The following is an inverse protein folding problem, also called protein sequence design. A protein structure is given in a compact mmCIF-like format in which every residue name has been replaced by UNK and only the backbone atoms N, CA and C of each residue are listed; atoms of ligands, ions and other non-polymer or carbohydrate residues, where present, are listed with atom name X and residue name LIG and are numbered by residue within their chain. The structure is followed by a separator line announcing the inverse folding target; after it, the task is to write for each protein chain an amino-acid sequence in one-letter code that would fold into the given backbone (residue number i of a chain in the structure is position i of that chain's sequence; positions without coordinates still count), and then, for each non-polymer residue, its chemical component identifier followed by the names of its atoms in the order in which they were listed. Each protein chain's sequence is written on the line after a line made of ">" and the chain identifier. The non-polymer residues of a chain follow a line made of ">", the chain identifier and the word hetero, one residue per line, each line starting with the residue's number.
data_IF_062503760763
#
_entry.id   IF_062503760763
#
_cell.length_a   1.000
_cell.length_b   1.000
_cell.length_c   1.000
_cell.angle_alpha   90.00
_cell.angle_beta   90.00
_cell.angle_gamma   90.00
#
_symmetry.space_group_name_H-M   'P 1'
#
loop_
_entity.id
_entity.type
_entity.pdbx_description
1 polymer ?
#
# COMPACT_ATOMS: atom_id res chain seq x y z
N UNK A 1 4.80 4.95 63.64
CA UNK A 1 6.02 5.57 64.43
C UNK A 1 5.84 6.41 62.51
N UNK A 2 6.07 7.75 62.36
CA UNK A 2 6.31 7.88 60.48
C UNK A 2 6.16 7.57 59.19
N UNK A 3 5.50 8.29 58.76
CA UNK A 3 5.47 9.40 58.02
C UNK A 3 6.61 9.56 56.71
N UNK A 4 6.64 9.66 55.53
CA UNK A 4 7.62 10.09 54.59
C UNK A 4 6.24 10.77 53.18
N UNK A 5 6.06 11.54 52.85
CA UNK A 5 5.10 12.21 51.58
C UNK A 5 6.70 12.07 50.66
N UNK A 6 6.71 11.77 49.45
CA UNK A 6 7.26 11.87 48.50
C UNK A 6 6.88 13.40 47.53
N UNK A 7 7.77 14.02 47.56
CA UNK A 7 7.25 15.63 47.23
C UNK A 7 7.49 15.67 45.35
N UNK A 8 6.36 16.22 44.75
CA UNK A 8 6.47 16.59 43.52
C UNK A 8 7.75 17.39 42.74
N UNK A 9 7.61 16.93 41.34
CA UNK A 9 8.80 18.27 40.77
C UNK A 9 8.17 18.24 39.46
N UNK A 10 7.18 19.79 39.39
CA UNK A 10 6.45 20.00 37.70
C UNK A 10 7.55 21.57 37.39
N UNK A 11 8.11 20.61 36.27
CA UNK A 11 8.76 21.81 35.73
C UNK A 11 7.88 22.35 34.52
N UNK A 12 7.88 24.30 35.35
CA UNK A 12 7.16 24.91 34.73
C UNK A 12 8.29 25.64 33.98
N UNK A 13 8.15 25.89 32.69
CA UNK A 13 8.99 26.66 31.27
C UNK A 13 7.72 28.19 31.41
N UNK A 14 8.48 28.97 32.19
CA UNK A 14 8.34 30.22 32.16
C UNK A 14 8.83 31.30 30.85
N UNK A 15 8.06 31.89 29.75
CA UNK A 15 8.21 32.60 28.91
C UNK A 15 8.73 33.63 29.12
N UNK A 16 9.56 34.46 28.51
CA UNK A 16 10.20 35.62 28.48
C UNK A 16 10.16 36.16 27.50
N UNK A 17 9.11 37.49 27.75
CA UNK A 17 8.91 38.61 26.49
C UNK A 17 9.84 39.48 26.53
N UNK A 18 10.85 39.71 25.26
CA UNK A 18 11.43 40.95 25.21
C UNK A 18 11.09 41.88 24.12
N UNK A 19 11.31 42.86 24.56
CA UNK A 19 10.65 44.28 23.69
C UNK A 19 11.23 44.44 22.59
N UNK A 20 9.96 45.43 21.79
CA UNK A 20 10.37 45.67 20.22
C UNK A 20 10.72 47.00 20.65
N UNK A 21 12.16 47.55 20.10
CA UNK A 21 12.76 48.86 19.49
C UNK A 21 12.35 49.06 18.22
N UNK A 22 11.87 50.33 17.95
CA UNK A 22 11.29 50.83 16.74
C UNK A 22 12.36 51.84 16.09
N UNK A 23 12.67 51.10 14.79
CA UNK A 23 13.65 52.03 13.88
C UNK A 23 12.73 53.18 13.60
N UNK A 24 13.45 54.48 13.46
CA UNK A 24 12.66 55.71 12.49
C UNK A 24 12.85 55.43 11.52
N UNK A 25 12.07 55.83 10.63
CA UNK A 25 12.26 57.08 9.28
C UNK A 25 13.37 56.68 8.32
N UNK A 26 13.42 56.18 7.02
CA UNK A 26 14.14 56.11 5.78
C UNK A 26 13.31 56.08 4.96
N UNK A 27 13.18 57.56 4.52
CA UNK A 27 12.11 57.28 3.32
C UNK A 27 13.36 57.13 1.69
N UNK A 28 12.91 56.34 1.11
CA UNK A 28 13.35 56.08 0.00
C UNK A 28 12.21 55.30 -1.12
N UNK A 29 12.02 56.61 -2.13
CA UNK A 29 10.63 55.84 -3.13
C UNK A 29 11.24 54.98 -3.62
N UNK A 30 10.23 53.66 -4.43
CA UNK A 30 10.57 52.76 -5.03
C UNK A 30 10.65 53.04 -6.48
N UNK A 31 11.48 53.39 -7.26
CA UNK A 31 11.71 52.78 -8.89
C UNK A 31 10.93 51.81 -9.42
N UNK A 32 9.73 52.22 -10.76
CA UNK A 32 9.00 51.71 -11.38
C UNK A 32 9.50 50.58 -11.63
N UNK A 33 8.78 49.20 -11.46
CA UNK A 33 8.96 47.77 -12.24
C UNK A 33 8.60 47.94 -13.30
N UNK A 34 9.11 47.63 -14.24
CA UNK A 34 8.85 47.11 -15.90
C UNK A 34 8.37 45.89 -15.36
N UNK A 35 7.05 45.91 -16.27
CA UNK A 35 6.14 44.46 -15.77
C UNK A 35 6.88 43.54 -17.03
N UNK A 36 7.33 42.42 -16.45
CA UNK A 36 7.83 41.14 -17.23
C UNK A 36 6.69 40.02 -17.61
N UNK A 37 6.14 40.38 -18.63
CA UNK A 37 5.10 38.87 -18.94
C UNK A 37 5.56 37.35 -17.89
N UNK A 38 4.60 36.81 -17.35
CA UNK A 38 4.96 35.22 -16.87
C UNK A 38 5.46 34.66 -17.70
N UNK A 39 6.37 34.06 -17.38
CA UNK A 39 7.17 33.26 -17.95
C UNK A 39 6.18 31.97 -17.82
N UNK A 40 5.61 31.00 -19.25
CA UNK A 40 5.02 30.02 -18.89
C UNK A 40 5.58 28.85 -18.27
N UNK A 41 4.39 28.21 -16.95
CA UNK A 41 5.32 27.36 -16.35
C UNK A 41 5.32 26.17 -16.69
N UNK A 42 6.70 25.51 -16.72
CA UNK A 42 6.83 24.53 -17.31
C UNK A 42 6.30 23.65 -16.12
N UNK A 43 4.91 23.10 -17.22
CA UNK A 43 4.73 21.75 -16.71
C UNK A 43 5.38 20.70 -15.76
N UNK A 44 5.52 21.15 -14.82
CA UNK A 44 5.84 19.75 -13.74
C UNK A 44 5.37 18.55 -14.39
N UNK A 45 6.42 17.89 -15.08
CA UNK A 45 6.23 16.33 -15.33
C UNK A 45 6.41 15.45 -14.26
N UNK A 46 5.41 15.29 -13.77
CA UNK A 46 5.06 14.00 -12.78
C UNK A 46 5.88 13.40 -12.97
N UNK A 47 6.62 13.23 -11.68
CA UNK A 47 7.82 12.37 -11.93
C UNK A 47 6.78 10.94 -11.48
N UNK A 48 7.18 9.85 -12.66
CA UNK A 48 7.07 8.84 -13.22
C UNK A 48 7.96 8.28 -11.83
N UNK A 49 6.76 7.71 -10.76
CA UNK A 49 7.72 7.05 -9.77
C UNK A 49 8.89 5.70 -10.17
N UNK A 50 10.05 5.99 -10.28
CA UNK A 50 10.45 4.79 -10.79
C UNK A 50 10.10 3.80 -10.57
N UNK A 51 9.97 2.79 -11.33
CA UNK A 51 9.23 1.01 -11.52
C UNK A 51 10.36 0.64 -11.35
N UNK A 52 10.90 -0.23 -10.13
CA UNK A 52 12.28 -0.87 -10.03
C UNK A 52 11.62 -2.11 -10.56
N UNK A 53 10.26 -2.81 -10.57
CA UNK A 53 10.21 -4.68 -10.50
C UNK A 53 9.29 -4.54 -11.74
N UNK A 54 10.01 -5.43 -12.42
CA UNK A 54 8.65 -5.68 -13.71
C UNK A 54 7.47 -6.64 -13.22
N UNK A 55 6.42 -6.79 -14.23
CA UNK A 55 4.86 -6.83 -13.42
C UNK A 55 5.50 -8.24 -13.04
N UNK A 56 5.64 -9.22 -13.49
CA UNK A 56 5.97 -10.54 -12.87
C UNK A 56 6.62 -10.68 -11.36
N UNK A 57 7.78 -9.80 -11.41
CA UNK A 57 8.51 -9.63 -10.29
C UNK A 57 7.75 -8.63 -8.94
N UNK A 58 6.47 -8.29 -9.41
CA UNK A 58 5.64 -7.83 -8.86
C UNK A 58 4.24 -8.64 -8.04
N UNK A 59 4.13 -9.29 -9.07
CA UNK A 59 3.46 -10.41 -8.53
C UNK A 59 4.06 -11.58 -7.30
N UNK A 60 5.19 -11.69 -7.96
CA UNK A 60 5.69 -12.70 -7.38
C UNK A 60 5.89 -11.70 -5.53
N UNK A 61 6.00 -10.47 -5.43
CA UNK A 61 6.89 -10.18 -4.57
C UNK A 61 6.36 -9.38 -3.80
N UNK A 62 4.75 -9.69 -4.06
CA UNK A 62 4.08 -8.63 -3.11
C UNK A 62 2.42 -9.56 -3.39
N UNK A 63 1.98 -9.66 -4.81
CA UNK A 63 0.73 -10.49 -4.83
C UNK A 63 0.40 -11.76 -4.16
N UNK A 64 1.29 -12.76 -5.01
CA UNK A 64 1.36 -13.90 -4.31
C UNK A 64 1.62 -14.24 -2.99
N UNK A 65 2.53 -13.88 -1.98
CA UNK A 65 2.89 -14.20 -0.80
C UNK A 65 1.24 -13.77 -0.09
N UNK A 66 0.42 -12.09 -0.60
CA UNK A 66 -0.75 -11.92 0.18
C UNK A 66 -1.30 -13.49 0.02
N UNK A 67 -1.98 -13.61 -1.15
CA UNK A 67 -2.87 -14.35 -1.50
C UNK A 67 -2.58 -15.88 -1.27
N UNK A 68 -1.73 -16.24 -1.05
CA UNK A 68 -1.33 -17.34 -0.59
C UNK A 68 -1.92 -17.22 1.41
N UNK A 69 -1.90 -16.33 2.28
CA UNK A 69 -2.31 -15.95 3.13
C UNK A 69 -4.08 -16.44 2.77
N UNK A 70 -4.58 -15.46 2.03
CA UNK A 70 -6.15 -16.17 1.76
C UNK A 70 -6.67 -17.46 1.53
N UNK A 71 -5.90 -18.33 0.93
CA UNK A 71 -5.96 -19.11 0.02
C UNK A 71 -5.79 -20.38 1.62
N UNK A 72 -4.63 -20.69 1.75
CA UNK A 72 -4.63 -21.15 3.38
C UNK A 72 -5.57 -21.23 4.12
N UNK A 73 -6.25 -19.77 4.34
CA UNK A 73 -7.38 -19.75 5.41
C UNK A 73 -8.44 -20.60 5.15
N UNK A 74 -8.36 -21.13 3.52
CA UNK A 74 -9.29 -22.13 3.09
C UNK A 74 -9.51 -23.48 3.94
N UNK A 75 -7.93 -23.83 4.01
CA UNK A 75 -7.82 -25.29 4.58
C UNK A 75 -7.55 -25.59 5.77
N UNK A 76 -6.89 -24.10 6.26
CA UNK A 76 -6.46 -24.70 7.76
C UNK A 76 -7.40 -22.61 8.59
N UNK A 77 -7.81 -22.98 9.52
CA UNK A 77 -8.57 -22.43 10.50
C UNK A 77 -7.40 -21.44 10.75
N UNK A 78 -7.26 -20.34 10.58
CA UNK A 78 -6.17 -18.84 11.10
C UNK A 78 -6.60 -19.19 12.33
N UNK A 79 -7.27 -19.11 13.27
CA UNK A 79 -7.67 -19.27 15.08
C UNK A 79 -6.66 -20.65 15.67
N UNK A 80 -6.39 -21.64 14.91
CA UNK A 80 -5.94 -22.37 14.67
C UNK A 80 -4.26 -22.58 14.44
N UNK A 81 -3.56 -21.91 14.37
CA UNK A 81 -2.38 -21.11 13.91
C UNK A 81 -1.73 -21.17 15.09
N UNK A 82 -0.17 -22.29 15.18
CA UNK A 82 0.37 -21.75 16.46
C UNK A 82 1.36 -20.82 15.43
N UNK A 83 1.86 -20.15 16.67
CA UNK A 83 2.66 -18.98 16.56
C UNK A 83 4.09 -19.71 16.54
N UNK A 84 4.99 -19.00 15.27
CA UNK A 84 6.48 -19.56 15.03
C UNK A 84 7.46 -19.45 16.04
N UNK A 85 8.37 -20.16 16.41
CA UNK A 85 9.17 -20.38 17.65
C UNK A 85 9.79 -18.75 17.80
N UNK A 86 10.06 -17.99 16.34
CA UNK A 86 10.34 -16.47 17.14
C UNK A 86 9.25 -15.36 16.19
N UNK A 87 7.90 -15.60 16.97
CA UNK A 87 7.10 -14.74 16.01
C UNK A 87 7.69 -13.48 15.13
N UNK A 88 8.36 -12.85 15.69
CA UNK A 88 8.99 -11.71 15.15
C UNK A 88 9.61 -11.28 13.63
N UNK A 89 10.36 -13.07 13.32
CA UNK A 89 11.66 -13.02 12.44
C UNK A 89 10.59 -14.09 11.41
N UNK A 90 9.43 -14.84 11.60
CA UNK A 90 8.72 -15.68 10.98
C UNK A 90 8.51 -14.95 9.65
N UNK A 91 8.83 -16.11 8.28
CA UNK A 91 7.97 -15.87 7.18
C UNK A 91 6.89 -16.37 7.16
N UNK A 92 6.41 -17.20 7.76
CA UNK A 92 5.06 -17.27 7.20
C UNK A 92 4.33 -16.25 8.10
N UNK A 93 3.20 -15.31 7.38
CA UNK A 93 2.56 -14.45 8.16
C UNK A 93 1.47 -15.02 8.89
N UNK A 94 1.23 -16.25 8.92
CA UNK A 94 -0.12 -16.69 9.87
C UNK A 94 0.29 -16.91 11.10
N UNK A 95 1.63 -17.56 10.98
CA UNK A 95 2.73 -17.91 12.13
C UNK A 95 3.47 -16.40 12.67
N UNK A 96 3.36 -15.29 12.30
CA UNK A 96 4.23 -14.04 12.99
C UNK A 96 3.63 -13.54 14.20
N UNK A 97 3.83 -12.19 14.47
CA UNK A 97 3.59 -11.39 15.54
C UNK A 97 2.71 -10.97 15.32
N UNK A 98 1.85 -11.09 13.84
CA UNK A 98 0.48 -10.68 13.11
C UNK A 98 -0.17 -11.17 12.49
N UNK A 99 0.16 -12.36 13.27
CA UNK A 99 -0.39 -13.75 12.47
C UNK A 99 -2.27 -14.29 12.52
N UNK A 100 -2.66 -15.65 12.75
CA UNK A 100 -3.69 -15.69 12.50
C UNK A 100 -4.74 -15.21 11.42
N UNK A 101 -6.14 -14.67 11.82
CA UNK A 101 -6.55 -13.63 11.23
C UNK A 101 -6.53 -12.70 11.00
N UNK A 102 -5.47 -11.79 11.68
CA UNK A 102 -4.61 -10.68 11.67
C UNK A 102 -3.92 -10.60 10.39
N UNK A 103 -3.53 -11.50 10.43
CA UNK A 103 -2.54 -12.00 9.08
C UNK A 103 -3.32 -12.04 7.93
N UNK A 104 -4.45 -12.56 7.84
CA UNK A 104 -5.53 -12.63 6.32
C UNK A 104 -6.18 -11.46 6.28
N UNK A 105 -6.65 -10.40 7.50
CA UNK A 105 -7.22 -9.16 7.26
C UNK A 105 -5.51 -8.20 6.61
N UNK A 106 -4.88 -8.20 7.04
CA UNK A 106 -3.77 -7.35 6.76
C UNK A 106 -2.97 -8.06 5.42
N UNK A 107 -3.21 -9.12 4.43
CA UNK A 107 -2.80 -9.39 3.30
C UNK A 107 -3.99 -9.23 2.20
N UNK A 108 -5.34 -8.94 3.10
CA UNK A 108 -6.39 -9.04 1.92
C UNK A 108 -6.09 -6.89 1.86
N UNK A 109 -5.55 -6.37 2.89
CA UNK A 109 -6.02 -4.83 2.39
C UNK A 109 -3.95 -4.92 1.79
N UNK A 110 -3.35 -5.38 1.70
CA UNK A 110 -2.31 -5.72 0.63
C UNK A 110 -2.28 -5.65 -0.41
N UNK A 111 -3.40 -7.10 -0.86
CA UNK A 111 -3.50 -6.82 -2.11
C UNK A 111 -4.26 -5.73 -2.58
N UNK A 112 -5.10 -5.12 -1.83
CA UNK A 112 -6.03 -3.73 -2.13
C UNK A 112 -5.58 -2.72 -3.20
N UNK A 113 -3.80 -2.51 -1.72
CA UNK A 113 -3.31 -1.56 -2.00
C UNK A 113 -2.10 -1.96 -3.12
N UNK A 114 -1.75 -3.19 -3.03
CA UNK A 114 -0.96 -3.03 -3.91
C UNK A 114 -1.84 -2.96 -5.49
N UNK A 115 -2.84 -3.34 -5.81
CA UNK A 115 -3.41 -2.91 -7.37
C UNK A 115 -3.06 -1.73 -7.77
N UNK A 116 -2.94 -0.77 -6.88
CA UNK A 116 -2.34 0.69 -7.05
C UNK A 116 -1.17 0.37 -7.86
N UNK A 117 -0.39 -0.78 -7.22
CA UNK A 117 0.98 -0.60 -8.49
C UNK A 117 0.75 -1.05 -10.01
N UNK A 118 -0.23 -1.70 -9.55
CA UNK A 118 -0.59 -2.05 -11.84
C UNK A 118 -0.76 -1.07 -12.56
N UNK A 119 -1.07 0.01 -12.04
CA UNK A 119 -1.79 1.10 -12.75
C UNK A 119 -0.15 2.12 -12.98
N UNK A 120 0.91 1.86 -12.67
CA UNK A 120 1.79 2.78 -12.32
C UNK A 120 2.28 2.36 -13.97
N UNK A 121 2.79 4.06 -14.26
CA UNK A 121 3.01 4.06 -15.87
C UNK A 121 4.81 3.34 -15.90
N UNK A 122 5.09 3.13 -16.99
CA UNK A 122 6.61 2.24 -17.06
C UNK A 122 7.09 0.92 -16.56
N UNK A 123 5.55 0.33 -16.28
CA UNK A 123 6.06 -1.27 -15.86
C UNK A 123 6.55 -2.04 -17.10
N UNK A 124 7.26 -2.94 -17.29
CA UNK A 124 7.34 -3.67 -18.23
C UNK A 124 6.77 -5.27 -17.56
N UNK A 125 6.38 -6.01 -18.55
CA UNK A 125 6.47 -7.54 -18.43
C UNK A 125 7.55 -8.49 -18.65
N UNK A 126 7.38 -9.87 -18.20
CA UNK A 126 8.36 -10.82 -18.29
C UNK A 126 9.06 -10.82 -19.46
N UNK A 127 8.41 -10.79 -20.28
CA UNK A 127 8.81 -10.72 -21.87
C UNK A 127 9.48 -9.43 -22.68
N UNK A 128 9.53 -8.02 -21.44
CA UNK A 128 9.78 -6.78 -21.96
C UNK A 128 8.80 -6.19 -22.51
N UNK A 129 7.49 -6.42 -22.64
CA UNK A 129 6.40 -5.97 -23.36
C UNK A 129 6.15 -4.56 -22.42
N UNK A 130 5.53 -3.59 -22.80
CA UNK A 130 4.95 -2.80 -21.90
C UNK A 130 3.51 -3.45 -20.92
N UNK A 131 3.21 -3.21 -19.44
CA UNK A 131 2.32 -3.53 -18.95
C UNK A 131 0.55 -2.70 -19.80
N UNK A 132 -0.15 -3.99 -20.06
CA UNK A 132 -1.20 -3.27 -21.13
C UNK A 132 -2.11 -2.38 -20.57
N UNK A 133 -1.78 -1.45 -19.47
CA UNK A 133 -2.51 0.00 -19.28
C UNK A 133 -3.43 0.61 -19.86
N UNK A 134 -3.75 0.82 -21.60
CA UNK A 134 -4.63 0.99 -22.53
C UNK A 134 -5.21 -0.12 -22.83
N UNK A 135 -5.40 -0.89 -22.18
CA UNK A 135 -6.02 -2.39 -22.79
C UNK A 135 -7.79 -1.57 -22.05
N UNK A 136 -8.53 -1.63 -22.06
CA UNK A 136 -10.16 -1.18 -21.50
C UNK A 136 -10.56 -1.91 -20.04
N UNK A 137 -9.89 -3.04 -20.14
CA UNK A 137 -10.35 -4.27 -19.18
C UNK A 137 -8.92 -4.36 -18.24
N UNK A 138 -8.07 -3.96 -18.18
CA UNK A 138 -6.54 -3.76 -17.59
C UNK A 138 -7.55 -3.01 -16.07
N UNK A 139 -7.99 -1.73 -16.35
CA UNK A 139 -8.14 -0.97 -14.99
C UNK A 139 -9.45 -1.35 -14.64
N UNK A 140 -10.31 -1.97 -15.44
CA UNK A 140 -11.21 -2.55 -14.59
C UNK A 140 -11.33 -4.11 -13.72
N UNK A 141 -10.41 -4.69 -14.32
CA UNK A 141 -10.08 -6.45 -13.72
C UNK A 141 -8.76 -5.79 -12.85
N UNK A 142 -8.47 -5.03 -12.57
CA UNK A 142 -7.32 -4.07 -11.19
C UNK A 142 -8.61 -3.36 -10.16
N UNK A 143 -9.58 -3.00 -10.77
CA UNK A 143 -10.18 -2.46 -9.60
C UNK A 143 -11.32 -3.32 -9.12
N UNK A 144 -11.42 -4.70 -10.17
CA UNK A 144 -12.18 -5.84 -9.27
C UNK A 144 -11.31 -6.41 -8.31
N UNK A 145 -9.99 -6.84 -8.14
CA UNK A 145 -8.70 -7.04 -7.51
C UNK A 145 -8.93 -6.10 -5.89
N UNK A 146 -9.32 -5.22 -6.30
CA UNK A 146 -8.98 -4.46 -4.77
C UNK A 146 -10.23 -4.55 -4.34
N UNK A 147 -11.47 -4.90 -4.83
CA UNK A 147 -13.03 -5.46 -4.38
C UNK A 147 -13.26 -6.87 -3.79
N UNK A 148 -12.06 -7.03 -4.46
CA UNK A 148 -11.78 -8.80 -3.90
C UNK A 148 -11.40 -9.01 -2.61
N UNK A 149 -10.31 -8.13 -2.42
CA UNK A 149 -9.34 -7.80 -1.32
C UNK A 149 -10.16 -6.89 -0.30
N UNK A 150 -11.06 -5.95 -0.41
CA UNK A 150 -11.48 -5.69 0.10
C UNK A 150 -13.13 -6.68 0.51
N UNK A 151 -13.54 -7.78 0.11
CA UNK A 151 -14.01 -8.93 0.44
C UNK A 151 -13.68 -9.75 1.15
N UNK A 152 -12.77 -10.46 0.87
CA UNK A 152 -11.89 -10.89 1.47
C UNK A 152 -11.52 -10.40 3.24
N UNK A 153 -11.11 -9.23 3.21
CA UNK A 153 -11.04 -8.35 4.63
C UNK A 153 -12.41 -8.11 5.55
N UNK A 154 -13.20 -7.96 4.49
CA UNK A 154 -14.93 -8.25 5.63
C UNK A 154 -15.44 -9.64 6.32
N UNK A 155 -14.78 -10.45 5.29
CA UNK A 155 -15.16 -11.81 6.08
C UNK A 155 -13.97 -12.64 6.87
N UNK A 156 -12.58 -12.31 6.41
CA UNK A 156 -11.12 -12.19 7.72
C UNK A 156 -12.02 -11.67 8.92
N UNK A 157 -12.39 -10.35 8.96
CA UNK A 157 -13.10 -9.98 10.17
C UNK A 157 -14.17 -10.46 11.15
N UNK A 158 -14.89 -11.37 10.25
CA UNK A 158 -15.59 -12.23 10.84
C UNK A 158 -15.45 -13.11 11.43
N UNK A 159 -14.02 -13.72 11.26
CA UNK A 159 -13.13 -14.94 11.96
C UNK A 159 -14.19 -16.10 11.36
N UNK A 160 -14.76 -16.45 10.77
CA UNK A 160 -15.80 -17.18 9.96
C UNK A 160 -14.96 -17.98 8.91
N UNK A 161 -15.18 -19.40 8.99
CA UNK A 161 -14.67 -20.52 8.11
C UNK A 161 -15.33 -20.47 6.67
N UNK A 162 -16.62 -20.35 6.93
CA UNK A 162 -17.24 -20.42 5.71
C UNK A 162 -17.35 -19.35 4.93
N UNK A 163 -17.56 -18.38 5.44
CA UNK A 163 -17.12 -16.97 4.99
C UNK A 163 -15.68 -16.34 4.18
N UNK A 164 -15.14 -17.13 4.60
CA UNK A 164 -13.61 -17.05 4.11
C UNK A 164 -13.62 -17.80 3.07
N UNK A 165 -14.03 -19.37 2.66
CA UNK A 165 -14.00 -19.89 1.56
C UNK A 165 -14.90 -19.27 0.23
N UNK A 166 -15.93 -18.62 0.92
CA UNK A 166 -16.64 -17.64 -0.26
C UNK A 166 -15.77 -16.73 -0.63
N UNK A 167 -15.50 -16.06 0.12
CA UNK A 167 -14.67 -14.63 -0.26
C UNK A 167 -13.16 -14.88 -0.78
N UNK A 168 -12.86 -16.06 -1.00
CA UNK A 168 -11.32 -16.61 -1.71
C UNK A 168 -11.45 -17.50 -3.04
N UNK A 169 -12.95 -17.72 -3.32
CA UNK A 169 -13.61 -17.96 -4.33
C UNK A 169 -13.65 -16.67 -5.25
N UNK A 170 -14.25 -15.48 -4.52
CA UNK A 170 -13.87 -14.01 -5.11
C UNK A 170 -13.12 -13.82 -5.58
N UNK A 171 -11.55 -13.80 -4.85
CA UNK A 171 -10.61 -13.29 -4.75
C UNK A 171 -9.72 -14.51 -6.22
N UNK A 172 -10.18 -15.44 -5.92
CA UNK A 172 -9.78 -16.47 -7.58
C UNK A 172 -10.34 -16.07 -8.68
N UNK A 173 -11.46 -15.84 -8.65
CA UNK A 173 -12.31 -15.04 -9.69
C UNK A 173 -11.44 -13.58 -10.28
N UNK A 174 -11.25 -13.10 -9.01
CA UNK A 174 -10.19 -11.60 -9.61
C UNK A 174 -8.74 -11.68 -10.15
N UNK A 175 -8.25 -12.91 -9.91
CA UNK A 175 -7.03 -13.41 -10.13
C UNK A 175 -7.08 -13.49 -12.08
N UNK A 176 -7.84 -14.70 -12.11
CA UNK A 176 -8.29 -15.38 -13.08
C UNK A 176 -8.30 -14.28 -13.92
N UNK A 177 -9.29 -13.19 -14.26
CA UNK A 177 -9.77 -12.28 -14.92
C UNK A 177 -8.17 -11.66 -15.90
N UNK A 178 -7.40 -11.51 -14.72
CA UNK A 178 -6.06 -10.93 -15.45
C UNK A 178 -5.42 -11.99 -16.01
N UNK A 179 -5.03 -13.42 -15.09
CA UNK A 179 -4.26 -14.07 -15.72
C UNK A 179 -4.87 -15.16 -17.03
N UNK A 180 -6.05 -15.22 -16.84
CA UNK A 180 -6.32 -15.97 -18.74
C UNK A 180 -6.14 -15.11 -19.77
N UNK A 181 -6.59 -14.08 -18.96
CA UNK A 181 -6.10 -13.01 -20.93
C UNK A 181 -4.42 -12.62 -20.81
N UNK A 182 -3.99 -12.04 -19.91
CA UNK A 182 -2.59 -11.91 -20.13
C UNK A 182 -1.68 -12.73 -19.69
N UNK A 183 -1.50 -13.58 -18.74
CA UNK A 183 -0.24 -14.50 -18.57
C UNK A 183 -0.52 -15.87 -18.82
N UNK A 184 -1.87 -16.84 -18.88
CA UNK A 184 -1.64 -17.93 -19.31
C UNK A 184 -1.36 -17.89 -20.73
N UNK A 185 -0.42 -17.82 -21.41
CA UNK A 185 -0.43 -18.21 -22.89
C UNK A 185 0.65 -19.52 -23.18
N UNK A 186 0.70 -19.94 -23.85
CA UNK A 186 1.81 -21.34 -24.60
C UNK A 186 3.32 -20.49 -24.44
N UNK A 187 3.37 -19.16 -25.15
CA UNK A 187 4.53 -18.83 -25.33
C UNK A 187 4.43 -17.43 -24.12
N UNK A 188 6.43 -17.32 -23.56
CA UNK A 188 6.40 -16.12 -22.83
C UNK A 188 5.70 -14.84 -23.77
N UNK A 189 6.47 -14.98 -24.93
CA UNK A 189 6.24 -13.90 -26.15
C UNK A 189 4.74 -13.39 -26.23
N UNK A 190 3.76 -14.85 -26.08
CA UNK A 190 2.55 -14.28 -26.20
C UNK A 190 1.88 -13.72 -24.43
N UNK A 191 2.77 -13.22 -23.58
CA UNK A 191 2.17 -12.65 -22.17
C UNK A 191 1.74 -10.87 -22.86
N UNK A 192 0.89 -10.62 -21.68
CA UNK A 192 0.47 -8.78 -22.11
C UNK A 192 -0.29 -8.67 -23.39
N UNK A 193 -0.49 -9.62 -23.85
CA UNK A 193 -1.36 -8.94 -25.23
C UNK A 193 -2.73 -8.36 -24.90
#
# INVERSE_FOLDING_TARGET
>A
MQFARVLILILVFLESAGAQTAQRGGTSAPAPQRGGAPAPARGGAASSGRVYANLGQLMKGILYPNSNVIFAAQNQNPAEVKPAQDPATATDPLASTYGKWEAVENSALALSEAASLLLVPGRRCANGRPVPLQNPDWPKFVQGLREAGMTVYKAAQSKDQDKIIDAADVMTTACANCHDKYREKTNLADRCQ
#
